data_IF_375374077052
#
_entry.id   IF_375374077052
#
_cell.length_a   1.000
_cell.length_b   1.000
_cell.length_c   1.000
_cell.angle_alpha   90.00
_cell.angle_beta   90.00
_cell.angle_gamma   90.00
#
_symmetry.space_group_name_H-M   'P 1'
#
loop_
_entity.id
_entity.type
_entity.pdbx_description
1 polymer ?
#
# COMPACT_ATOMS: atom_id res chain seq x y z
N UNK A 1 -13.69 -4.29 -1.49
CA UNK A 1 -12.84 -5.81 -0.72
C UNK A 1 -13.71 -6.77 0.64
N UNK A 2 -13.35 -5.69 1.87
CA UNK A 2 -13.66 -6.45 3.39
C UNK A 2 -15.63 -6.84 2.83
N UNK A 3 -16.19 -5.41 2.57
CA UNK A 3 -17.43 -5.94 2.38
C UNK A 3 -18.10 -6.98 1.47
N UNK A 4 -17.04 -7.24 0.27
CA UNK A 4 -17.75 -8.04 -0.55
C UNK A 4 -17.42 -9.48 -0.21
N UNK A 5 -15.98 -9.34 0.76
CA UNK A 5 -15.78 -11.14 1.58
C UNK A 5 -16.16 -11.34 2.73
N UNK A 6 -16.82 -10.33 3.30
CA UNK A 6 -16.96 -10.84 4.53
C UNK A 6 -18.85 -10.59 4.89
N UNK A 7 -19.39 -9.57 3.83
CA UNK A 7 -20.61 -9.08 4.89
C UNK A 7 -21.77 -9.77 3.59
N UNK A 8 -20.92 -10.29 2.03
CA UNK A 8 -22.11 -10.26 0.85
C UNK A 8 -22.89 -11.69 1.41
N UNK A 9 -22.00 -12.72 1.61
CA UNK A 9 -22.37 -13.95 1.99
C UNK A 9 -23.54 -14.34 3.16
N UNK A 10 -23.93 -12.94 3.71
CA UNK A 10 -24.96 -13.52 4.31
C UNK A 10 -26.57 -12.98 3.41
N UNK A 11 -26.24 -12.44 2.43
CA UNK A 11 -27.16 -12.06 1.03
C UNK A 11 -27.31 -13.24 0.19
N UNK A 12 -26.69 -14.47 0.50
CA UNK A 12 -26.31 -15.73 -0.14
C UNK A 12 -25.70 -15.29 -1.63
N UNK A 13 -24.78 -14.40 -1.58
CA UNK A 13 -23.60 -13.94 -2.28
C UNK A 13 -22.60 -15.09 -2.53
N UNK A 14 -22.56 -16.35 -3.67
CA UNK A 14 -21.30 -16.63 -2.98
C UNK A 14 -20.35 -16.62 -4.10
N UNK A 15 -19.55 -15.85 -4.92
CA UNK A 15 -18.33 -15.72 -5.45
C UNK A 15 -16.76 -15.49 -4.33
N UNK A 16 -15.80 -15.83 -5.03
CA UNK A 16 -14.77 -15.75 -4.47
C UNK A 16 -14.06 -14.42 -5.02
N UNK A 17 -13.68 -13.52 -3.53
CA UNK A 17 -13.15 -12.33 -3.23
C UNK A 17 -11.67 -12.50 -2.85
N UNK A 18 -10.91 -12.21 -4.20
CA UNK A 18 -9.43 -12.26 -3.99
C UNK A 18 -8.96 -10.45 -4.03
N UNK A 19 -8.19 -10.32 -2.84
CA UNK A 19 -7.41 -8.68 -3.04
C UNK A 19 -6.63 -9.11 -4.02
N UNK A 20 -6.49 -7.69 -5.23
CA UNK A 20 -5.42 -7.22 -6.50
C UNK A 20 -4.19 -8.11 -5.70
N UNK A 21 -3.27 -7.78 -4.53
CA UNK A 21 -2.03 -8.35 -4.02
C UNK A 21 -2.37 -9.84 -3.79
N UNK A 22 -3.11 -10.54 -3.85
CA UNK A 22 -3.07 -11.84 -3.65
C UNK A 22 -3.45 -12.64 -5.37
N UNK A 23 -4.08 -11.44 -6.02
CA UNK A 23 -4.18 -12.02 -7.36
C UNK A 23 -2.76 -11.97 -8.29
N UNK A 24 -2.26 -10.97 -8.07
CA UNK A 24 -1.10 -10.69 -8.43
C UNK A 24 0.20 -11.80 -7.28
N UNK A 25 0.46 -11.70 -6.50
CA UNK A 25 1.05 -13.50 -5.74
C UNK A 25 0.54 -14.56 -6.55
N UNK A 26 -0.75 -14.49 -6.81
CA UNK A 26 -1.02 -16.04 -7.46
C UNK A 26 -0.35 -15.96 -8.88
N UNK A 27 -0.56 -15.22 -9.52
CA UNK A 27 -0.13 -15.01 -11.29
C UNK A 27 1.80 -15.29 -11.57
N UNK A 28 1.77 -14.57 -10.12
CA UNK A 28 3.72 -14.64 -10.21
C UNK A 28 3.96 -15.90 -10.14
N UNK A 29 3.04 -16.22 -8.73
CA UNK A 29 3.79 -17.76 -8.27
C UNK A 29 3.25 -18.93 -9.60
N UNK A 30 2.44 -18.77 -10.13
CA UNK A 30 2.07 -19.54 -11.26
C UNK A 30 2.79 -19.46 -12.58
N UNK A 31 3.58 -18.27 -13.14
CA UNK A 31 4.48 -17.73 -13.78
C UNK A 31 3.50 -17.61 -14.99
N UNK A 32 2.40 -17.08 -14.92
CA UNK A 32 0.93 -16.42 -15.58
C UNK A 32 1.44 -15.01 -16.04
N UNK A 33 2.38 -13.99 -14.63
CA UNK A 33 2.59 -13.15 -15.10
C UNK A 33 4.47 -12.64 -14.53
N UNK A 34 5.04 -12.87 -15.36
CA UNK A 34 6.60 -12.61 -15.43
C UNK A 34 6.69 -10.71 -15.72
N UNK A 35 8.14 -10.92 -14.36
CA UNK A 35 8.60 -9.32 -14.03
C UNK A 35 10.05 -9.13 -14.64
N UNK A 36 10.28 -8.49 -15.55
CA UNK A 36 11.10 -8.38 -16.52
C UNK A 36 12.29 -7.18 -16.44
N UNK A 37 11.26 -6.38 -16.14
CA UNK A 37 12.12 -5.05 -16.33
C UNK A 37 12.73 -4.72 -14.71
N UNK A 38 13.81 -3.78 -14.61
CA UNK A 38 14.43 -3.54 -13.24
C UNK A 38 13.75 -1.88 -12.76
N UNK A 39 13.06 -2.30 -11.75
CA UNK A 39 12.55 -1.09 -10.92
C UNK A 39 14.39 0.02 -10.09
N UNK A 40 15.03 -0.74 -9.51
CA UNK A 40 15.74 0.07 -9.49
C UNK A 40 15.91 1.11 -8.02
N UNK A 41 14.77 1.04 -7.51
CA UNK A 41 14.76 2.13 -6.11
C UNK A 41 14.25 1.30 -4.89
N UNK A 42 14.46 2.26 -3.96
CA UNK A 42 14.00 2.07 -2.33
C UNK A 42 12.53 2.18 -2.57
N UNK A 43 12.04 1.26 -2.00
CA UNK A 43 10.36 0.76 -1.65
C UNK A 43 10.12 0.75 -0.12
N UNK A 44 9.31 1.27 0.36
CA UNK A 44 8.79 0.94 1.64
C UNK A 44 6.93 0.54 1.17
N UNK A 45 6.33 -0.50 2.12
CA UNK A 45 5.46 -0.57 2.02
C UNK A 45 4.47 -0.10 3.42
N UNK A 46 3.13 0.65 2.96
CA UNK A 46 2.68 0.90 3.73
C UNK A 46 0.97 0.06 3.75
N UNK A 47 0.59 -0.49 5.03
CA UNK A 47 -0.24 -1.26 4.95
C UNK A 47 -1.60 -0.86 5.09
N UNK A 48 -2.39 -0.99 4.33
CA UNK A 48 -3.91 -0.53 4.72
C UNK A 48 -4.46 -1.42 5.45
N UNK A 49 -5.48 -0.32 6.55
CA UNK A 49 -6.00 -1.04 7.90
C UNK A 49 -7.18 -2.27 7.08
N UNK A 50 -7.87 -1.92 5.82
CA UNK A 50 -9.28 -3.32 5.95
C UNK A 50 -7.82 -4.15 4.87
N UNK A 51 -6.98 -4.02 4.55
CA UNK A 51 -6.18 -5.41 3.93
C UNK A 51 -5.56 -6.15 4.76
N UNK A 52 -4.88 -5.56 6.21
CA UNK A 52 -4.09 -6.11 6.93
C UNK A 52 -4.78 -6.21 8.47
N UNK A 53 -5.03 -5.74 9.30
CA UNK A 53 -5.76 -5.22 10.30
C UNK A 53 -6.97 -6.15 10.38
N UNK A 54 -8.36 -5.97 8.72
CA UNK A 54 -9.12 -6.20 9.10
C UNK A 54 -9.37 -7.92 8.34
N UNK A 55 -8.59 -8.08 8.04
CA UNK A 55 -8.44 -9.56 6.95
C UNK A 55 -6.84 -10.23 6.87
N UNK A 56 -6.34 -9.58 7.75
CA UNK A 56 -5.01 -10.85 7.80
C UNK A 56 -3.69 -10.80 6.99
N UNK A 57 -3.94 -9.81 5.30
CA UNK A 57 -3.08 -9.78 4.17
C UNK A 57 -2.43 -8.57 4.64
N UNK A 58 -1.20 -9.15 4.49
CA UNK A 58 0.68 -8.96 4.81
C UNK A 58 1.59 -9.12 4.38
N UNK A 59 1.82 -10.24 3.66
CA UNK A 59 2.51 -10.64 3.22
C UNK A 59 3.10 -11.03 1.79
N UNK A 60 1.50 -11.39 1.48
CA UNK A 60 1.40 -11.59 -0.31
C UNK A 60 1.96 -10.13 -1.07
N UNK A 61 1.42 -8.36 -0.62
CA UNK A 61 1.52 -7.60 -1.27
C UNK A 61 3.59 -7.56 -1.33
N UNK A 62 4.19 -7.66 -0.34
CA UNK A 62 5.65 -7.92 -0.21
C UNK A 62 6.37 -8.74 -1.19
N UNK A 63 5.54 -10.16 -1.09
CA UNK A 63 6.53 -11.43 -1.55
C UNK A 63 6.14 -10.64 -3.32
N UNK A 64 5.09 -9.59 -3.38
CA UNK A 64 5.00 -8.96 -4.98
C UNK A 64 6.21 -8.49 -5.37
N UNK A 65 6.46 -7.61 -4.35
CA UNK A 65 6.84 -6.16 -4.46
C UNK A 65 8.47 -7.21 -5.02
N UNK A 66 9.00 -8.17 -3.63
CA UNK A 66 9.94 -8.99 -3.58
C UNK A 66 10.63 -9.73 -4.92
N UNK A 67 9.88 -9.87 -5.75
CA UNK A 67 9.42 -10.76 -6.99
C UNK A 67 10.24 -9.38 -8.18
N UNK A 68 10.18 -7.79 -7.80
CA UNK A 68 10.34 -7.04 -8.72
C UNK A 68 11.54 -7.26 -8.89
N UNK A 69 12.80 -7.09 -10.07
CA UNK A 69 13.94 -6.66 -10.20
C UNK A 69 14.49 -5.41 -9.89
N UNK A 70 15.56 -5.76 -9.12
CA UNK A 70 15.95 -4.64 -8.45
C UNK A 70 15.35 -3.46 -7.34
N UNK A 71 14.24 -3.80 -7.24
CA UNK A 71 13.70 -2.86 -5.97
C UNK A 71 14.17 -3.62 -4.65
N UNK A 72 14.62 -2.77 -3.67
CA UNK A 72 15.08 -2.91 -2.50
C UNK A 72 14.27 -2.66 -1.72
N UNK A 73 13.24 -3.52 -1.04
CA UNK A 73 11.62 -3.26 0.02
C UNK A 73 12.52 -3.28 1.32
N UNK A 74 12.21 -1.88 1.71
CA UNK A 74 12.88 -1.75 3.08
C UNK A 74 11.23 -1.51 4.29
N UNK A 75 11.19 -2.09 5.50
CA UNK A 75 10.38 -2.01 6.16
C UNK A 75 10.22 -1.07 6.97
N UNK A 76 9.39 -0.02 7.43
CA UNK A 76 9.20 1.14 8.22
C UNK A 76 9.03 0.51 9.96
N UNK A 77 9.76 0.75 10.89
CA UNK A 77 9.30 0.30 12.38
C UNK A 77 7.89 -0.11 12.80
N UNK A 78 6.85 0.87 12.33
CA UNK A 78 5.60 0.44 12.61
C UNK A 78 4.99 -0.19 11.01
N UNK A 79 5.02 -1.05 11.06
CA UNK A 79 4.18 -2.39 10.06
C UNK A 79 3.66 -3.28 10.51
N UNK A 80 2.88 -3.90 9.47
CA UNK A 80 1.84 -5.03 9.56
C UNK A 80 0.65 -4.98 10.57
N UNK A 81 0.60 -5.29 11.45
CA UNK A 81 -0.56 -5.29 12.95
C UNK A 81 -0.48 -3.64 13.27
N UNK A 82 0.86 -3.20 13.79
CA UNK A 82 1.51 -2.82 14.41
C UNK A 82 1.38 -1.16 13.06
N UNK A 83 1.52 -1.20 11.82
CA UNK A 83 1.12 -0.18 10.95
C UNK A 83 0.66 1.09 11.35
N UNK A 84 1.06 2.38 10.95
CA UNK A 84 0.18 3.54 11.24
C UNK A 84 -0.60 3.48 10.55
N UNK A 85 -1.94 4.38 10.92
CA UNK A 85 -2.94 4.35 9.42
C UNK A 85 -2.78 5.58 8.79
N UNK A 86 -2.73 5.60 7.53
CA UNK A 86 -3.34 6.47 6.93
C UNK A 86 -4.29 7.96 7.19
N UNK A 87 -5.02 7.89 8.24
CA UNK A 87 -5.71 8.68 8.64
C UNK A 87 -7.03 8.31 7.95
N UNK A 88 -7.51 8.27 6.83
CA UNK A 88 -8.34 8.40 5.61
C UNK A 88 -9.72 7.95 5.89
N UNK A 89 -9.76 6.83 6.91
CA UNK A 89 -11.02 6.19 7.19
C UNK A 89 -12.01 6.74 8.09
N UNK A 90 -12.90 6.44 8.11
CA UNK A 90 -14.03 7.47 8.91
C UNK A 90 -14.57 8.39 9.26
N UNK A 91 -14.61 8.65 7.61
CA UNK A 91 -15.13 10.31 7.24
C UNK A 91 -13.73 10.92 7.38
N UNK A 92 -12.76 11.07 8.57
CA UNK A 92 -11.49 11.74 8.71
C UNK A 92 -11.06 12.62 7.39
N UNK A 93 -10.84 12.18 5.95
CA UNK A 93 -10.26 12.50 4.78
C UNK A 93 -10.94 14.20 5.19
N UNK A 94 -12.04 14.39 5.57
CA UNK A 94 -12.75 15.74 5.02
C UNK A 94 -12.66 16.23 6.55
N UNK A 95 -12.00 15.70 7.29
CA UNK A 95 -11.88 16.85 8.82
C UNK A 95 -10.42 17.34 8.68
N UNK A 96 -10.34 18.48 9.12
CA UNK A 96 -9.43 19.88 9.27
C UNK A 96 -8.57 18.91 10.48
N UNK A 97 -6.68 18.85 10.02
CA UNK A 97 -6.17 18.82 10.87
C UNK A 97 -4.65 19.47 10.92
N UNK A 98 -4.30 19.96 12.11
CA UNK A 98 -2.77 21.02 11.55
C UNK A 98 -1.49 20.07 11.14
N UNK A 99 -1.40 21.02 10.33
CA UNK A 99 0.49 20.30 9.23
C UNK A 99 1.59 19.60 10.08
N UNK A 100 1.78 18.77 9.96
CA UNK A 100 2.44 17.41 10.91
C UNK A 100 2.02 17.18 11.83
N UNK A 101 0.81 17.37 11.87
CA UNK A 101 -0.30 15.80 12.93
C UNK A 101 -0.98 14.98 12.15
N UNK A 102 -1.93 14.70 10.98
CA UNK A 102 -1.97 13.83 10.65
C UNK A 102 -1.11 12.45 10.20
N UNK A 103 -1.73 11.90 10.46
CA UNK A 103 -1.23 10.68 10.82
C UNK A 103 -0.60 10.14 9.44
N UNK A 104 -1.55 10.82 8.27
CA UNK A 104 -0.60 10.42 6.52
C UNK A 104 0.76 11.41 6.61
N UNK A 105 0.77 12.29 7.28
CA UNK A 105 2.18 13.33 7.57
C UNK A 105 3.53 12.68 8.18
N UNK A 106 2.65 11.92 9.40
CA UNK A 106 3.63 11.04 10.52
C UNK A 106 4.34 9.54 9.21
N UNK A 107 3.13 8.95 8.69
CA UNK A 107 3.51 8.15 7.90
C UNK A 107 4.44 8.35 6.74
N UNK A 108 4.42 9.06 6.38
CA UNK A 108 5.47 10.00 4.86
C UNK A 108 6.61 9.67 5.19
N UNK A 109 6.80 10.70 6.47
CA UNK A 109 8.07 11.35 7.62
C UNK A 109 8.57 9.46 8.13
N UNK A 110 8.07 8.59 8.82
CA UNK A 110 8.48 7.38 8.26
C UNK A 110 9.07 6.80 7.31
N UNK A 111 8.39 6.72 6.21
CA UNK A 111 8.90 6.34 5.20
C UNK A 111 10.33 6.77 4.31
N UNK A 112 10.46 7.94 4.82
CA UNK A 112 11.15 8.91 4.22
C UNK A 112 12.52 8.94 5.12
N UNK A 113 12.63 8.63 6.33
CA UNK A 113 13.54 8.06 7.88
C UNK A 113 14.05 6.37 7.77
N UNK A 114 13.47 5.88 6.60
CA UNK A 114 14.04 4.24 6.97
C UNK A 114 14.75 4.55 4.82
N UNK A 115 15.02 5.94 4.67
CA UNK A 115 15.48 6.36 3.14
C UNK A 115 14.67 5.38 1.66
N UNK A 116 13.06 5.50 1.78
CA UNK A 116 12.27 4.95 0.47
C UNK A 116 12.08 5.92 0.02
N UNK A 117 12.48 6.20 -1.55
CA UNK A 117 12.47 6.57 -2.51
C UNK A 117 10.80 6.61 -2.73
N UNK A 118 10.16 5.39 -2.50
CA UNK A 118 9.02 5.58 -3.02
C UNK A 118 7.98 4.37 -1.94
N UNK A 119 6.64 4.98 -1.62
CA UNK A 119 6.08 4.40 -0.49
C UNK A 119 4.56 4.15 -1.30
N UNK A 120 4.89 2.80 -1.51
CA UNK A 120 3.83 1.32 -1.58
C UNK A 120 2.44 1.40 -1.02
N UNK A 121 1.57 1.34 -1.52
CA UNK A 121 0.02 0.65 -0.81
C UNK A 121 -0.61 0.24 -1.70
N UNK A 122 -1.97 -0.15 -1.43
CA UNK A 122 -2.80 -1.16 -1.94
C UNK A 122 -4.56 -0.42 -2.05
N UNK A 123 -4.51 0.74 -1.44
CA UNK A 123 -5.91 1.53 -1.23
C UNK A 123 -5.97 2.51 -1.54
N UNK A 124 -7.01 3.08 -2.48
CA UNK A 124 -6.70 4.50 -3.23
C UNK A 124 -6.95 5.57 -1.85
N UNK A 125 -7.61 5.35 -0.70
CA UNK A 125 -7.75 6.08 0.04
C UNK A 125 -6.51 6.65 0.58
N UNK A 126 -5.88 5.16 0.86
CA UNK A 126 -3.83 5.62 1.51
C UNK A 126 -3.41 6.26 0.34
N UNK A 127 -3.79 5.91 -0.45
CA UNK A 127 -2.81 6.87 -1.68
C UNK A 127 -3.14 8.47 -1.97
N UNK A 128 -4.58 8.76 -1.43
CA UNK A 128 -5.43 9.94 -1.91
C UNK A 128 -4.84 10.64 -0.24
N UNK A 129 -4.97 10.48 0.69
CA UNK A 129 -4.09 11.05 1.83
C UNK A 129 -2.63 11.06 1.56
N UNK A 130 -1.71 10.37 1.35
CA UNK A 130 -0.59 10.50 0.71
C UNK A 130 0.03 11.61 0.34
N UNK A 131 -0.40 11.81 -1.13
CA UNK A 131 -0.55 12.45 -2.30
C UNK A 131 -0.58 13.93 -1.63
N UNK A 132 -2.49 13.97 -1.24
CA UNK A 132 -2.40 15.30 -0.24
C UNK A 132 -1.00 16.30 0.69
N UNK A 133 -1.17 14.66 1.65
CA UNK A 133 0.33 15.46 2.61
C UNK A 133 1.60 15.12 2.10
N UNK A 134 2.24 14.63 0.55
CA UNK A 134 3.38 15.08 0.06
C UNK A 134 3.01 16.91 -0.35
N UNK A 135 1.87 17.37 -0.96
CA UNK A 135 1.95 18.73 -1.14
C UNK A 135 1.71 19.40 -0.16
N UNK A 136 1.42 19.36 1.08
CA UNK A 136 0.80 19.87 2.40
C UNK A 136 2.09 19.94 2.93
N UNK A 137 3.18 18.80 2.92
CA UNK A 137 4.42 18.74 3.62
C UNK A 137 5.76 19.65 2.70
N UNK A 138 5.63 19.92 1.40
CA UNK A 138 6.49 19.80 0.31
C UNK A 138 7.58 19.04 0.12
N UNK A 139 7.36 17.95 -0.26
CA UNK A 139 7.95 16.31 -0.32
C UNK A 139 7.72 15.94 -1.78
N UNK A 140 7.41 16.45 -2.64
CA UNK A 140 6.79 15.74 -3.85
C UNK A 140 7.78 15.57 -4.63
N UNK A 141 8.98 15.92 -4.13
CA UNK A 141 10.78 16.13 -4.89
C UNK A 141 11.23 15.02 -4.62
N UNK A 142 10.90 14.17 -3.08
CA UNK A 142 11.39 13.35 -1.90
C UNK A 142 11.04 11.99 -2.20
N UNK A 143 9.69 11.50 -2.29
CA UNK A 143 9.34 10.66 -1.75
C UNK A 143 7.88 10.34 -2.90
N UNK A 144 8.04 9.47 -3.50
CA UNK A 144 6.65 9.17 -4.48
C UNK A 144 5.74 8.22 -4.05
N UNK A 145 4.50 8.33 -4.27
CA UNK A 145 3.69 7.45 -3.94
C UNK A 145 2.91 6.85 -4.85
N UNK A 146 2.62 5.28 -5.03
CA UNK A 146 2.50 4.95 -5.95
C UNK A 146 0.97 3.52 -5.37
N UNK A 147 0.10 3.07 -6.03
CA UNK A 147 -0.55 1.61 -5.82
C UNK A 147 0.31 0.91 -6.27
N UNK A 148 0.65 -0.20 -5.99
CA UNK A 148 0.91 -1.70 -5.74
C UNK A 148 1.37 -1.94 -7.68
N UNK A 149 -0.05 -2.16 -8.24
CA UNK A 149 0.46 -2.37 -9.56
C UNK A 149 0.62 -1.45 -10.53
N UNK A 150 0.98 -0.34 -10.37
CA UNK A 150 1.43 0.87 -10.72
C UNK A 150 3.30 0.25 -11.02
N UNK A 151 3.44 -0.45 -9.57
CA UNK A 151 4.59 -0.73 -9.66
C UNK A 151 5.28 -2.26 -10.65
N UNK A 152 3.86 -2.79 -10.76
CA UNK A 152 4.06 -4.66 -11.29
C UNK A 152 3.82 -3.61 -12.53
N UNK A 153 3.22 -2.82 -13.24
CA UNK A 153 2.94 -2.53 -14.72
C UNK A 153 4.53 -1.93 -15.45
N UNK A 154 4.93 -1.43 -14.43
CA UNK A 154 6.72 -0.94 -14.60
C UNK A 154 7.79 -2.11 -14.82
N UNK A 155 6.80 -2.39 -14.34
CA UNK A 155 8.33 -4.29 -14.36
C UNK A 155 7.76 -5.14 -15.02
N UNK A 156 6.88 -4.89 -16.07
CA UNK A 156 6.51 -6.04 -16.98
C UNK A 156 7.29 -5.74 -17.99
#
# INVERSE_FOLDING_TARGET
>A
FHTFKNEYPEFNVNFEVVHISQFLFQLIGEGRLELSKEYGKKVTYHDPCYMGRHNGIYEEPREVLKKVPGLALIEMPDSRVDSLCCGGGGGRIWMETQKGERFSDLRLEQAMEVGAEVLVTSCPYCITNFEDSRITLDVTEKIEVKDITEIIQEAI
#
